data_IF_802114054768
#
_entry.id   IF_802114054768
#
_cell.length_a   1.000
_cell.length_b   1.000
_cell.length_c   1.000
_cell.angle_alpha   90.00
_cell.angle_beta   90.00
_cell.angle_gamma   90.00
#
_symmetry.space_group_name_H-M   'P 1'
#
loop_
_entity.id
_entity.type
_entity.pdbx_description
1 polymer ?
#
# COMPACT_ATOMS: atom_id res chain seq x y z
N UNK A 1 -50.23 -17.28 65.42
CA UNK A 1 -49.58 -16.26 64.80
C UNK A 1 -48.40 -16.20 64.03
N UNK A 2 -48.25 -16.97 62.51
CA UNK A 2 -47.16 -17.12 61.87
C UNK A 2 -47.06 -15.85 60.90
N UNK A 3 -46.24 -15.55 61.11
CA UNK A 3 -45.56 -14.38 59.93
C UNK A 3 -45.31 -15.28 58.80
N UNK A 4 -45.50 -15.69 57.95
CA UNK A 4 -45.21 -15.45 56.33
C UNK A 4 -44.14 -14.32 55.78
N UNK A 5 -42.77 -14.80 55.75
CA UNK A 5 -41.69 -14.19 54.84
C UNK A 5 -41.93 -14.36 53.26
N UNK A 6 -42.29 -12.95 52.89
CA UNK A 6 -42.26 -13.32 51.51
C UNK A 6 -41.24 -13.06 50.88
N UNK A 7 -40.08 -13.64 50.41
CA UNK A 7 -38.90 -13.43 49.47
C UNK A 7 -39.51 -13.34 47.90
N UNK A 8 -39.48 -11.82 47.65
CA UNK A 8 -39.47 -11.35 46.19
C UNK A 8 -38.07 -11.77 45.63
N UNK A 9 -37.60 -12.65 44.42
CA UNK A 9 -36.85 -12.80 43.87
C UNK A 9 -36.45 -11.78 42.92
N UNK A 10 -35.96 -10.81 42.90
CA UNK A 10 -35.56 -10.16 41.60
C UNK A 10 -34.83 -10.77 40.46
N UNK A 11 -35.30 -10.98 39.69
CA UNK A 11 -34.94 -11.18 38.93
C UNK A 11 -33.61 -10.38 37.63
N UNK A 12 -32.44 -10.27 38.04
CA UNK A 12 -31.44 -9.27 37.29
C UNK A 12 -31.45 -9.94 35.48
N UNK A 13 -32.48 -9.28 34.69
CA UNK A 13 -31.73 -9.83 32.96
C UNK A 13 -30.64 -8.86 33.24
N UNK A 14 -29.16 -9.20 33.01
CA UNK A 14 -28.27 -9.14 32.85
C UNK A 14 -28.06 -9.04 31.20
N UNK A 15 -28.18 -7.86 30.52
CA UNK A 15 -28.32 -7.68 28.71
C UNK A 15 -27.08 -7.71 29.08
N UNK A 16 -26.32 -9.02 28.30
CA UNK A 16 -25.02 -8.71 27.81
C UNK A 16 -25.11 -8.03 26.44
N UNK A 17 -24.82 -6.73 26.26
CA UNK A 17 -24.39 -5.97 25.05
C UNK A 17 -23.24 -6.92 24.48
N UNK A 18 -23.60 -8.03 23.73
CA UNK A 18 -22.07 -8.20 23.06
C UNK A 18 -21.60 -7.69 22.30
N UNK A 19 -20.58 -6.82 22.63
CA UNK A 19 -19.53 -6.02 22.01
C UNK A 19 -19.03 -7.15 20.90
N UNK A 20 -19.35 -6.74 19.58
CA UNK A 20 -18.65 -8.18 18.46
C UNK A 20 -17.05 -7.41 18.44
N UNK A 21 -16.70 -8.47 18.77
CA UNK A 21 -15.19 -8.75 18.94
C UNK A 21 -14.98 -8.45 17.20
N UNK A 22 -14.06 -6.81 17.24
CA UNK A 22 -13.43 -6.25 16.34
C UNK A 22 -12.90 -7.36 15.19
N UNK A 23 -13.09 -8.16 14.39
CA UNK A 23 -12.59 -9.06 13.57
C UNK A 23 -11.15 -9.21 13.10
N UNK A 24 -10.02 -9.55 14.10
CA UNK A 24 -8.54 -9.07 13.84
C UNK A 24 -8.49 -9.27 12.42
N UNK A 25 -7.49 -8.81 12.03
CA UNK A 25 -7.47 -8.89 10.65
C UNK A 25 -6.56 -9.94 10.80
N UNK A 26 -6.51 -10.77 10.51
CA UNK A 26 -5.38 -12.05 9.84
C UNK A 26 -4.44 -11.47 8.87
N UNK A 27 -3.30 -11.99 9.24
CA UNK A 27 -2.55 -11.46 8.16
C UNK A 27 -2.34 -12.17 6.82
N UNK A 28 -2.23 -11.85 5.77
CA UNK A 28 -2.53 -12.42 4.41
C UNK A 28 -1.15 -13.14 4.45
N UNK A 29 -1.65 -14.46 4.57
CA UNK A 29 -0.57 -15.70 4.79
C UNK A 29 -0.22 -16.24 2.88
N UNK A 30 0.71 -16.19 2.83
CA UNK A 30 1.40 -16.76 1.14
C UNK A 30 0.93 -17.88 1.24
N UNK A 31 0.31 -17.65 -0.20
CA UNK A 31 -0.25 -19.47 -0.60
C UNK A 31 1.14 -19.90 -1.25
N UNK A 32 1.04 -21.17 -1.46
CA UNK A 32 2.02 -21.61 -2.33
C UNK A 32 1.82 -21.24 -4.07
N UNK A 33 3.38 -20.81 -4.23
CA UNK A 33 3.53 -20.57 -5.97
C UNK A 33 2.81 -21.46 -6.70
N UNK A 34 1.50 -21.05 -7.83
CA UNK A 34 0.97 -22.48 -8.58
C UNK A 34 1.86 -22.89 -9.59
N UNK A 35 0.97 -24.34 -8.96
CA UNK A 35 1.54 -25.25 -10.24
C UNK A 35 1.67 -24.75 -11.40
N UNK A 36 2.92 -24.45 -12.58
CA UNK A 36 3.44 -24.81 -13.48
C UNK A 36 2.81 -24.24 -14.71
N UNK A 37 1.61 -22.69 -15.25
CA UNK A 37 1.01 -22.66 -15.84
C UNK A 37 0.52 -23.66 -17.22
N UNK A 38 -0.54 -24.26 -16.85
CA UNK A 38 -0.84 -25.28 -18.41
C UNK A 38 -0.81 -24.38 -19.33
N UNK A 39 0.01 -25.21 -20.23
CA UNK A 39 -0.11 -24.74 -21.40
C UNK A 39 -0.90 -23.73 -21.90
N UNK A 40 -0.53 -22.47 -22.67
CA UNK A 40 -1.78 -21.11 -23.12
C UNK A 40 -2.44 -22.04 -24.49
N UNK A 41 -3.97 -22.13 -24.25
CA UNK A 41 -4.65 -22.78 -25.02
C UNK A 41 -4.49 -21.43 -26.16
N UNK A 42 -4.61 -22.40 -27.12
CA UNK A 42 -4.69 -21.53 -28.66
C UNK A 42 -4.34 -19.66 -28.77
N UNK A 43 -3.05 -19.60 -29.42
CA UNK A 43 -2.73 -18.01 -29.66
C UNK A 43 -4.08 -17.60 -30.72
N UNK A 44 -5.36 -17.57 -31.28
CA UNK A 44 -6.38 -17.42 -31.55
C UNK A 44 -7.55 -17.03 -30.79
N UNK A 45 -7.67 -17.40 -29.61
CA UNK A 45 -8.49 -16.79 -28.37
C UNK A 45 -7.73 -15.57 -27.92
N UNK A 46 -6.52 -14.56 -28.58
CA UNK A 46 -6.28 -13.96 -27.97
C UNK A 46 -7.27 -12.21 -27.96
N UNK A 47 -7.54 -11.64 -26.82
CA UNK A 47 -8.59 -10.86 -27.17
C UNK A 47 -8.19 -9.68 -26.86
N UNK A 48 -8.52 -8.50 -27.89
CA UNK A 48 -8.02 -7.17 -27.82
C UNK A 48 -7.39 -6.62 -26.33
N UNK A 49 -6.56 -5.55 -25.83
CA UNK A 49 -6.40 -4.99 -25.10
C UNK A 49 -7.79 -4.22 -24.89
N UNK A 50 -8.07 -3.92 -23.39
CA UNK A 50 -9.55 -3.44 -22.99
C UNK A 50 -9.12 -2.00 -23.04
N UNK A 51 -9.95 -0.97 -23.84
CA UNK A 51 -9.87 0.02 -24.05
C UNK A 51 -11.11 0.67 -23.91
N UNK A 52 -11.00 1.90 -22.82
CA UNK A 52 -12.94 2.17 -22.37
C UNK A 52 -12.47 3.90 -22.85
N UNK A 53 -12.98 4.33 -24.02
CA UNK A 53 -13.30 5.53 -23.85
C UNK A 53 -14.41 6.05 -23.48
N UNK A 54 -14.68 7.66 -22.38
CA UNK A 54 -15.46 8.29 -22.44
C UNK A 54 -15.46 9.71 -22.46
N UNK A 55 -15.84 10.40 -23.54
CA UNK A 55 -16.04 11.00 -23.86
C UNK A 55 -14.53 11.63 -24.11
N UNK A 56 -13.60 12.21 -23.64
CA UNK A 56 -12.14 12.38 -24.01
C UNK A 56 -11.46 11.92 -23.34
N UNK A 57 -11.53 11.18 -22.59
CA UNK A 57 -10.75 10.32 -21.20
C UNK A 57 -11.10 9.03 -22.37
N UNK A 58 -9.66 8.29 -22.02
CA UNK A 58 -9.70 6.90 -22.65
C UNK A 58 -8.81 5.90 -21.36
N UNK A 59 -8.89 5.15 -20.92
CA UNK A 59 -8.58 4.13 -19.79
C UNK A 59 -8.06 2.97 -21.05
N UNK A 60 -6.65 2.57 -20.81
CA UNK A 60 -6.04 1.87 -21.29
C UNK A 60 -5.56 0.64 -20.06
N UNK A 61 -5.72 -0.58 -21.07
CA UNK A 61 -5.17 -1.86 -20.15
C UNK A 61 -3.70 -2.11 -19.80
N UNK A 62 -2.96 -2.18 -19.20
CA UNK A 62 -1.76 -2.23 -18.94
C UNK A 62 -1.18 -3.55 -18.83
N UNK A 63 -1.72 -4.47 -17.89
CA UNK A 63 -1.25 -5.70 -17.57
C UNK A 63 -1.11 -6.32 -19.19
N UNK A 64 -0.99 -6.42 -20.11
CA UNK A 64 -1.02 -7.01 -21.51
C UNK A 64 0.74 -7.74 -21.97
N UNK A 65 0.11 -8.49 -22.97
CA UNK A 65 1.34 -9.77 -23.43
C UNK A 65 2.25 -8.83 -24.44
N UNK A 66 3.71 -9.32 -24.73
CA UNK A 66 4.42 -8.20 -25.64
C UNK A 66 3.87 -8.04 -26.53
N UNK A 67 2.74 -8.12 -27.22
CA UNK A 67 2.43 -7.91 -28.57
C UNK A 67 0.98 -6.74 -27.89
N UNK A 68 0.63 -6.08 -26.95
CA UNK A 68 -0.08 -5.39 -26.12
C UNK A 68 -1.56 -5.67 -26.17
N UNK A 69 -1.53 -7.42 -26.11
CA UNK A 69 -3.05 -8.11 -26.07
C UNK A 69 -3.50 -8.34 -24.52
N UNK A 70 -4.23 -8.42 -24.09
CA UNK A 70 -4.91 -8.94 -22.91
C UNK A 70 -4.56 -10.34 -22.67
N UNK A 71 -4.33 -10.76 -21.00
CA UNK A 71 -3.02 -11.72 -20.98
C UNK A 71 -4.79 -12.55 -20.67
N UNK A 72 -5.13 -13.48 -21.16
CA UNK A 72 -6.47 -14.75 -21.14
C UNK A 72 -5.80 -15.25 -19.27
N UNK A 73 -6.69 -15.36 -18.64
CA UNK A 73 -6.82 -16.19 -17.50
C UNK A 73 -5.95 -15.09 -16.86
N UNK A 74 -5.39 -14.34 -16.37
CA UNK A 74 -4.76 -13.51 -15.02
C UNK A 74 -5.65 -12.71 -14.96
N UNK A 75 -5.07 -12.28 -13.81
CA UNK A 75 -5.60 -11.34 -12.64
C UNK A 75 -5.03 -10.28 -12.43
N UNK A 76 -5.53 -8.71 -12.30
CA UNK A 76 -4.63 -8.13 -11.61
C UNK A 76 -5.54 -6.76 -10.51
N UNK A 77 -4.94 -6.43 -9.27
CA UNK A 77 -5.33 -5.14 -8.39
C UNK A 77 -4.68 -4.65 -7.73
N UNK A 78 -5.08 -3.78 -6.68
CA UNK A 78 -4.26 -2.83 -5.73
C UNK A 78 -3.17 -2.00 -7.13
N UNK A 79 -3.57 -1.34 -7.89
CA UNK A 79 -2.74 -0.57 -8.48
C UNK A 79 -1.89 0.52 -7.67
N UNK A 80 -0.52 1.13 -8.34
CA UNK A 80 0.57 2.53 -7.64
C UNK A 80 1.30 2.82 -9.15
N UNK A 81 0.98 4.14 -9.17
CA UNK A 81 1.42 4.62 -10.58
C UNK A 81 2.17 6.08 -9.78
N UNK A 82 3.44 5.91 -10.59
CA UNK A 82 4.42 7.60 -10.49
C UNK A 82 4.93 7.72 -11.98
N UNK A 83 4.97 9.13 -12.21
CA UNK A 83 5.29 9.69 -13.22
C UNK A 83 6.47 10.60 -13.07
N UNK A 84 7.53 10.45 -13.98
CA UNK A 84 8.66 10.97 -13.97
C UNK A 84 8.28 12.33 -14.05
N UNK A 85 9.04 12.94 -13.48
CA UNK A 85 8.75 14.72 -13.28
C UNK A 85 9.51 15.06 -14.24
N UNK A 86 10.57 14.75 -15.04
CA UNK A 86 11.74 15.02 -15.96
C UNK A 86 10.84 15.03 -17.33
N UNK A 87 10.65 13.84 -17.84
CA UNK A 87 9.15 13.77 -18.71
C UNK A 87 7.81 12.51 -18.40
N UNK A 88 7.51 13.82 -18.45
CA UNK A 88 5.51 13.66 -18.13
C UNK A 88 5.28 12.05 -18.99
N UNK A 89 5.36 11.98 -20.27
CA UNK A 89 5.62 10.96 -20.80
C UNK A 89 5.84 9.14 -20.83
N UNK A 90 7.01 9.58 -19.62
CA UNK A 90 7.50 8.19 -18.66
C UNK A 90 6.37 7.87 -17.51
N UNK A 91 6.17 6.75 -17.50
CA UNK A 91 5.07 6.49 -16.26
C UNK A 91 5.37 4.95 -15.88
N UNK A 92 5.37 4.71 -14.87
CA UNK A 92 5.57 3.03 -14.21
C UNK A 92 4.36 3.52 -13.30
N UNK A 93 3.70 2.01 -13.49
CA UNK A 93 2.40 1.84 -12.95
C UNK A 93 3.09 0.05 -12.22
N UNK A 94 2.59 -0.07 -11.05
CA UNK A 94 2.99 -1.26 -10.48
C UNK A 94 1.50 -1.72 -9.76
N UNK A 95 0.92 -3.28 -9.53
CA UNK A 95 -0.04 -4.33 -8.85
C UNK A 95 0.43 -5.86 -8.47
N UNK A 96 -0.50 -6.10 -7.93
CA UNK A 96 -0.34 -7.56 -7.38
C UNK A 96 -1.01 -7.77 -8.86
N UNK A 97 -0.02 -9.30 -9.09
CA UNK A 97 -0.47 -9.96 -10.23
C UNK A 97 -0.74 -10.70 -9.98
N UNK A 98 -1.62 -11.64 -10.52
CA UNK A 98 -1.84 -13.36 -10.01
C UNK A 98 -2.19 -13.59 -11.54
N UNK A 99 -1.52 -15.29 -11.41
CA UNK A 99 -1.30 -16.25 -12.35
C UNK A 99 -3.13 -16.22 -12.88
N UNK A 100 -3.73 -16.64 -11.74
CA UNK A 100 -5.31 -16.61 -12.36
C UNK A 100 -6.52 -15.82 -11.25
N UNK A 101 -7.50 -15.90 -11.87
CA UNK A 101 -8.71 -15.13 -10.88
C UNK A 101 -9.34 -15.68 -9.74
N UNK A 102 -8.67 -17.45 -9.86
CA UNK A 102 -8.70 -17.90 -8.43
C UNK A 102 -7.18 -18.62 -7.82
N UNK A 103 -6.29 -17.85 -8.14
CA UNK A 103 -5.10 -17.69 -7.43
C UNK A 103 -5.05 -16.69 -6.66
N UNK A 104 -4.56 -17.01 -5.04
CA UNK A 104 -4.33 -15.97 -4.21
C UNK A 104 -2.84 -15.73 -3.97
N UNK A 105 -2.03 -16.36 -4.88
CA UNK A 105 -0.55 -16.31 -4.68
C UNK A 105 0.00 -15.01 -5.48
N UNK A 106 0.17 -13.69 -5.08
CA UNK A 106 0.45 -12.34 -5.65
C UNK A 106 2.05 -12.17 -5.66
N UNK A 107 2.03 -11.73 -6.90
CA UNK A 107 3.48 -11.46 -7.42
C UNK A 107 3.46 -9.90 -7.93
N UNK A 108 4.84 -9.23 -8.21
CA UNK A 108 4.84 -7.78 -7.62
C UNK A 108 4.72 -7.67 -9.82
N UNK A 109 3.80 -7.20 -10.15
CA UNK A 109 3.63 -6.69 -11.36
C UNK A 109 4.31 -5.26 -11.41
N UNK A 110 4.27 -5.01 -12.99
CA UNK A 110 4.54 -3.42 -13.43
C UNK A 110 4.68 -3.08 -14.62
N UNK A 111 4.76 -2.26 -14.92
CA UNK A 111 4.43 -1.72 -16.30
C UNK A 111 4.85 -0.51 -16.23
N UNK A 112 6.01 0.01 -17.83
CA UNK A 112 6.28 1.37 -17.82
C UNK A 112 5.26 1.68 -19.76
N UNK A 113 5.81 3.05 -19.79
CA UNK A 113 5.44 3.58 -20.67
C UNK A 113 6.08 5.08 -21.01
N UNK A 114 6.62 5.42 -22.31
CA UNK A 114 7.33 6.66 -22.55
C UNK A 114 6.30 7.44 -23.68
N UNK A 115 5.31 7.07 -23.96
CA UNK A 115 3.80 8.11 -24.68
C UNK A 115 2.61 8.39 -24.14
N UNK A 116 3.17 8.83 -22.10
CA UNK A 116 1.93 9.42 -21.86
C UNK A 116 0.90 8.10 -21.37
N UNK A 117 1.22 6.93 -21.16
CA UNK A 117 0.13 5.62 -21.39
C UNK A 117 -0.40 5.93 -22.50
N UNK A 118 -0.43 5.77 -23.77
CA UNK A 118 -1.05 5.12 -24.86
C UNK A 118 -0.78 3.85 -25.04
N UNK A 119 0.41 3.44 -24.93
CA UNK A 119 0.85 2.21 -24.91
C UNK A 119 1.60 1.57 -23.95
N UNK A 120 0.99 0.77 -23.03
CA UNK A 120 2.03 0.18 -21.77
C UNK A 120 3.03 -0.87 -22.75
N UNK A 121 4.12 -1.57 -21.79
CA UNK A 121 5.05 -2.34 -21.91
C UNK A 121 4.71 -2.94 -20.38
N UNK A 122 4.43 -4.08 -20.66
CA UNK A 122 4.62 -5.18 -18.97
C UNK A 122 5.68 -6.00 -19.47
N UNK A 123 7.16 -6.05 -18.66
CA UNK A 123 8.27 -7.37 -18.84
C UNK A 123 8.04 -8.31 -17.73
N UNK A 124 6.60 -8.32 -17.15
CA UNK A 124 6.50 -9.63 -15.78
C UNK A 124 6.54 -9.25 -14.64
N UNK A 125 7.12 -9.94 -13.50
CA UNK A 125 6.94 -9.68 -12.40
C UNK A 125 8.35 -9.82 -11.88
N UNK A 126 7.93 -8.73 -10.84
CA UNK A 126 9.60 -8.65 -10.04
C UNK A 126 9.83 -9.88 -9.29
N UNK A 127 10.96 -10.67 -9.33
CA UNK A 127 11.17 -11.75 -8.57
C UNK A 127 10.49 -12.63 -9.00
N UNK A 128 10.67 -13.31 -9.92
CA UNK A 128 9.18 -14.54 -10.11
C UNK A 128 9.03 -15.68 -9.00
N UNK A 129 8.15 -16.20 -8.63
CA UNK A 129 7.74 -16.97 -8.01
C UNK A 129 8.03 -16.38 -6.69
N UNK A 130 8.57 -15.65 -6.18
CA UNK A 130 8.59 -14.88 -5.13
C UNK A 130 7.17 -14.07 -4.60
N UNK A 131 6.30 -14.51 -3.34
CA UNK A 131 5.45 -13.56 -3.14
C UNK A 131 5.31 -12.13 -2.82
N UNK A 132 4.77 -11.14 -3.63
CA UNK A 132 4.83 -9.72 -2.83
C UNK A 132 3.39 -9.08 -3.33
N UNK A 133 3.07 -8.70 -2.18
CA UNK A 133 2.32 -7.89 -2.00
C UNK A 133 1.87 -6.06 -1.70
N UNK A 134 1.36 -5.50 -1.80
CA UNK A 134 1.02 -4.14 -1.56
C UNK A 134 2.26 -3.32 -2.24
N UNK A 135 2.23 -3.40 -3.43
CA UNK A 135 2.92 -2.63 -4.42
C UNK A 135 2.87 -1.17 -4.37
N UNK A 136 3.66 -0.53 -3.91
CA UNK A 136 3.83 1.39 -4.18
C UNK A 136 5.08 1.41 -4.82
N UNK A 137 4.74 2.55 -5.61
CA UNK A 137 5.57 3.10 -6.54
C UNK A 137 5.32 4.53 -6.20
N UNK A 138 7.17 5.05 -6.38
CA UNK A 138 7.07 6.67 -6.37
C UNK A 138 8.41 7.24 -7.01
N UNK A 139 8.58 8.25 -7.78
CA UNK A 139 9.63 8.50 -8.79
C UNK A 139 10.66 9.93 -7.70
N UNK A 140 11.84 9.60 -7.66
CA UNK A 140 12.42 11.33 -7.01
C UNK A 140 12.69 12.58 -8.82
N UNK A 141 13.02 13.41 -7.70
CA UNK A 141 13.24 14.58 -8.91
C UNK A 141 13.69 14.35 -10.18
N UNK A 142 14.84 13.26 -9.74
CA UNK A 142 16.31 12.87 -11.21
C UNK A 142 15.50 12.20 -11.92
N UNK A 143 13.99 11.48 -11.62
CA UNK A 143 13.61 10.68 -12.52
C UNK A 143 13.85 8.91 -12.14
N UNK A 144 14.79 8.80 -10.97
CA UNK A 144 15.02 7.50 -10.44
C UNK A 144 13.22 6.49 -9.96
N UNK A 145 13.05 5.75 -10.19
CA UNK A 145 11.93 5.22 -9.99
C UNK A 145 12.10 3.78 -8.63
N UNK A 146 11.50 3.83 -7.54
CA UNK A 146 11.30 2.64 -6.50
C UNK A 146 9.71 2.52 -6.55
N UNK A 147 10.38 1.07 -6.49
CA UNK A 147 8.79 0.15 -5.76
C UNK A 147 9.12 -0.47 -4.74
N UNK A 148 8.20 -0.45 -3.59
CA UNK A 148 8.45 -1.22 -2.44
C UNK A 148 7.22 -2.31 -2.67
N UNK A 149 7.64 -3.23 -2.24
CA UNK A 149 6.54 -4.27 -2.32
C UNK A 149 7.15 -5.57 -1.11
N UNK A 150 5.59 -5.47 -0.29
CA UNK A 150 5.43 -6.66 0.84
C UNK A 150 5.90 -8.21 0.57
N UNK A 151 6.65 -8.91 1.34
CA UNK A 151 6.98 -10.77 1.42
C UNK A 151 6.35 -11.23 1.77
N UNK A 152 5.87 -12.57 1.91
CA UNK A 152 4.80 -13.40 2.81
C UNK A 152 5.57 -13.36 4.15
N UNK A 153 7.12 -12.59 4.68
CA UNK A 153 7.30 -12.89 5.84
C UNK A 153 6.91 -11.12 6.63
N UNK A 154 6.16 -10.59 5.82
CA UNK A 154 5.51 -8.96 6.44
C UNK A 154 6.72 -8.37 6.19
N UNK A 155 7.83 -8.10 5.86
CA UNK A 155 9.09 -7.80 5.33
C UNK A 155 8.97 -6.81 3.95
N UNK A 156 9.72 -5.80 4.37
CA UNK A 156 9.52 -5.17 2.83
C UNK A 156 10.56 -4.94 1.66
N UNK A 157 11.07 -5.29 1.04
CA UNK A 157 11.89 -4.73 -0.32
C UNK A 157 11.84 -3.40 -0.57
N UNK A 158 12.87 -2.67 -1.16
CA UNK A 158 12.58 -1.41 -2.13
C UNK A 158 13.62 -1.65 -3.49
N UNK A 159 12.90 -1.46 -4.74
CA UNK A 159 13.53 -1.88 -6.04
C UNK A 159 13.77 -0.51 -6.64
N UNK A 160 15.21 -0.20 -7.26
CA UNK A 160 15.45 1.22 -8.28
C UNK A 160 15.57 0.91 -9.49
N UNK A 161 14.97 1.87 -10.04
CA UNK A 161 15.05 1.82 -11.86
C UNK A 161 15.46 3.04 -12.02
N UNK A 162 16.58 3.39 -12.70
CA UNK A 162 17.44 4.35 -13.35
C UNK A 162 16.75 4.61 -14.55
N UNK A 163 16.42 3.29 -15.85
CA UNK A 163 16.01 3.77 -16.75
C UNK A 163 14.56 3.44 -17.28
N UNK A 164 13.66 4.46 -16.55
CA UNK A 164 12.07 4.70 -16.84
C UNK A 164 11.37 3.65 -16.24
N UNK A 165 11.62 2.66 -15.39
CA UNK A 165 11.10 1.03 -15.29
C UNK A 165 11.07 0.34 -16.19
N UNK A 166 12.08 0.37 -17.58
CA UNK A 166 12.33 -0.78 -18.01
C UNK A 166 12.97 -1.93 -17.29
N UNK A 167 13.61 -2.00 -16.40
CA UNK A 167 14.48 -2.79 -15.52
C UNK A 167 14.70 -2.44 -13.71
N UNK A 168 14.66 -3.41 -13.27
CA UNK A 168 14.81 -2.61 -11.64
C UNK A 168 16.57 -3.23 -11.42
N UNK A 169 16.85 -2.75 -10.46
CA UNK A 169 17.93 -2.96 -9.63
C UNK A 169 17.85 -4.23 -8.82
N UNK A 170 18.67 -5.05 -8.00
CA UNK A 170 18.44 -6.18 -6.77
C UNK A 170 17.83 -5.74 -5.92
N UNK A 171 17.15 -6.18 -5.01
CA UNK A 171 15.93 -5.69 -4.13
C UNK A 171 17.25 -5.05 -2.66
N UNK A 172 16.73 -4.10 -2.46
CA UNK A 172 17.42 -3.55 -0.86
C UNK A 172 15.86 -3.67 0.18
N UNK A 173 16.51 -4.78 1.53
CA UNK A 173 15.75 -4.85 2.71
C UNK A 173 15.14 -3.66 3.34
N UNK A 174 13.91 -3.31 3.61
CA UNK A 174 13.08 -1.70 3.89
C UNK A 174 12.44 -2.25 5.08
N UNK A 175 12.95 -3.51 6.01
CA UNK A 175 12.15 -3.51 6.96
C UNK A 175 10.63 -3.67 6.92
N UNK A 176 9.35 -3.37 7.60
CA UNK A 176 8.13 -2.87 6.55
C UNK A 176 6.99 -3.51 7.77
N UNK A 177 5.86 -3.98 7.16
CA UNK A 177 5.06 -4.79 7.82
C UNK A 177 3.36 -4.31 6.50
N UNK A 178 2.49 -4.72 6.56
CA UNK A 178 1.62 -4.93 5.99
C UNK A 178 0.51 -3.44 5.88
N UNK A 179 -0.10 -3.30 4.45
CA UNK A 179 -0.29 -1.99 4.13
C UNK A 179 0.66 -1.01 4.18
N UNK A 180 1.90 -0.92 3.43
CA UNK A 180 2.81 -0.21 3.35
C UNK A 180 2.59 1.04 2.47
N UNK A 181 3.06 1.56 2.61
CA UNK A 181 3.17 3.32 1.57
C UNK A 181 4.59 3.51 1.44
N UNK A 182 5.04 4.35 0.62
CA UNK A 182 6.26 4.94 0.17
C UNK A 182 5.86 6.32 -0.25
N UNK A 183 7.05 7.13 0.15
CA UNK A 183 6.96 8.30 -0.79
C UNK A 183 8.23 9.14 -0.53
N UNK A 184 8.27 9.85 -1.82
CA UNK A 184 9.90 10.11 -2.38
C UNK A 184 10.00 11.45 -1.65
N UNK A 185 10.86 12.61 -1.45
CA UNK A 185 10.77 13.69 -0.88
C UNK A 185 11.59 14.08 -2.27
N UNK A 186 11.09 15.14 -2.94
CA UNK A 186 11.07 16.03 -4.17
C UNK A 186 11.37 17.26 -3.78
N UNK A 187 11.28 17.86 -3.11
CA UNK A 187 10.62 19.36 -2.15
C UNK A 187 12.46 20.26 -2.72
N UNK A 188 13.82 19.99 -2.86
CA UNK A 188 14.89 20.40 -3.53
C UNK A 188 15.56 20.83 -2.41
N UNK A 189 15.13 20.31 -0.76
CA UNK A 189 15.46 21.12 0.62
C UNK A 189 16.58 20.11 0.92
N UNK A 190 16.83 20.05 1.86
CA UNK A 190 17.87 18.83 2.74
C UNK A 190 17.51 18.25 3.01
N UNK A 191 15.98 17.48 2.75
CA UNK A 191 15.62 16.06 2.61
C UNK A 191 15.09 15.58 0.85
N UNK A 192 15.68 16.56 -0.01
CA UNK A 192 15.32 15.54 -1.13
C UNK A 192 16.47 14.58 -1.62
N UNK A 193 15.68 13.56 -1.83
CA UNK A 193 15.43 12.21 -2.70
C UNK A 193 15.47 11.43 -1.14
N UNK A 194 15.56 11.63 -0.20
CA UNK A 194 14.72 11.07 1.32
C UNK A 194 13.67 10.10 0.49
N UNK A 195 13.51 8.88 0.88
CA UNK A 195 12.25 7.70 0.89
C UNK A 195 11.56 7.73 2.54
N UNK A 196 10.83 7.91 2.50
CA UNK A 196 9.77 7.08 4.10
C UNK A 196 8.98 6.25 3.30
N UNK A 197 9.06 5.20 4.19
CA UNK A 197 8.08 3.84 4.34
C UNK A 197 7.60 4.21 5.97
N UNK A 198 6.31 3.60 5.47
CA UNK A 198 5.37 3.27 7.13
C UNK A 198 4.40 2.04 6.53
N UNK A 199 3.64 1.72 7.98
CA UNK A 199 3.10 0.42 7.38
C UNK A 199 2.20 0.34 8.79
N UNK A 200 1.34 -0.43 8.87
CA UNK A 200 0.28 -0.79 10.16
C UNK A 200 1.09 -1.91 11.21
N UNK A 201 0.91 -0.97 12.24
CA UNK A 201 1.81 -2.23 13.41
C UNK A 201 1.36 -3.35 13.65
N UNK A 202 0.61 -3.98 13.22
CA UNK A 202 -0.02 -5.54 13.82
C UNK A 202 0.37 -6.25 12.95
N UNK A 203 0.60 -6.26 11.68
CA UNK A 203 1.66 -7.35 10.75
C UNK A 203 2.66 -6.60 10.34
N UNK A 204 3.89 -6.85 11.26
CA UNK A 204 5.02 -5.77 10.96
C UNK A 204 5.96 -6.45 11.72
N UNK A 205 7.29 -5.96 11.50
CA UNK A 205 8.35 -6.15 12.42
C UNK A 205 8.12 -4.72 13.18
N UNK A 206 9.01 -4.22 13.98
CA UNK A 206 9.87 -3.32 14.95
C UNK A 206 8.18 -2.70 15.98
N UNK A 207 7.35 -3.63 16.65
CA UNK A 207 6.54 -2.83 17.57
C UNK A 207 5.56 -2.06 17.10
N UNK A 208 5.96 -0.64 17.51
CA UNK A 208 5.04 0.49 17.55
C UNK A 208 6.43 1.38 16.41
N UNK A 209 7.43 0.96 16.42
CA UNK A 209 8.27 1.79 15.10
C UNK A 209 7.52 1.39 13.81
N UNK A 210 6.77 2.10 13.36
CA UNK A 210 6.25 1.56 12.23
C UNK A 210 7.21 2.66 10.64
N UNK A 211 7.89 3.38 10.75
CA UNK A 211 8.39 4.57 9.55
C UNK A 211 9.75 4.17 9.76
N UNK A 212 10.12 4.25 8.56
CA UNK A 212 11.66 4.21 8.16
C UNK A 212 11.66 5.10 7.31
N UNK A 213 13.32 5.64 6.91
CA UNK A 213 13.45 6.27 6.34
C UNK A 213 14.80 5.87 5.38
N UNK A 214 15.10 5.67 4.07
CA UNK A 214 16.62 6.06 3.65
C UNK A 214 16.79 7.30 3.22
N UNK A 215 18.07 7.82 3.66
CA UNK A 215 19.29 9.21 3.15
C UNK A 215 19.61 8.66 2.10
N UNK A 216 19.61 7.35 1.51
CA UNK A 216 20.89 7.30 0.86
C UNK A 216 20.37 6.75 -0.67
N UNK A 217 19.15 6.94 -1.19
CA UNK A 217 18.46 6.82 -2.37
C UNK A 217 18.09 5.36 -2.13
N UNK A 218 17.53 4.84 -1.29
CA UNK A 218 16.56 3.45 -1.34
C UNK A 218 17.92 2.63 -1.09
N UNK A 219 18.94 3.22 -0.87
CA UNK A 219 20.33 1.41 -0.68
C UNK A 219 20.78 1.13 0.24
N UNK A 220 20.26 2.24 1.23
CA UNK A 220 20.33 1.82 2.75
C UNK A 220 19.03 2.23 3.60
N UNK A 221 18.67 1.69 4.75
CA UNK A 221 17.56 2.20 5.72
C UNK A 221 17.93 1.99 6.88
N UNK A 222 17.28 3.33 8.06
CA UNK A 222 17.42 3.67 9.38
C UNK A 222 16.56 2.85 9.81
N UNK A 223 17.02 2.66 11.01
CA UNK A 223 16.09 1.58 12.10
C UNK A 223 14.27 2.57 12.67
N UNK A 224 13.65 1.87 12.17
CA UNK A 224 12.54 2.28 12.23
C UNK A 224 12.25 2.89 13.72
N UNK A 225 11.53 4.06 13.96
CA UNK A 225 10.99 4.80 14.39
C UNK A 225 9.47 4.61 14.67
N UNK A 226 8.62 5.56 16.13
CA UNK A 226 7.41 5.24 16.19
C UNK A 226 6.78 6.93 15.28
N UNK A 227 5.47 6.78 15.23
CA UNK A 227 4.58 7.46 14.46
C UNK A 227 3.74 7.91 15.60
N UNK A 228 3.69 8.90 16.06
CA UNK A 228 2.01 9.41 16.42
C UNK A 228 0.97 8.91 16.09
N UNK A 229 0.27 8.22 17.20
CA UNK A 229 -1.16 7.66 16.92
C UNK A 229 -0.88 6.50 16.02
N UNK A 230 -0.30 6.10 15.63
CA UNK A 230 0.24 4.81 14.40
C UNK A 230 -0.80 4.97 13.42
N UNK A 231 -0.73 5.77 12.51
CA UNK A 231 -1.26 6.22 11.28
C UNK A 231 -1.73 4.74 10.74
N UNK A 232 -3.02 3.93 10.65
CA UNK A 232 -2.79 2.93 9.94
C UNK A 232 -4.02 2.89 8.70
N UNK A 233 -3.69 1.74 7.37
CA UNK A 233 -4.78 2.09 6.42
C UNK A 233 -4.28 3.83 5.73
N UNK A 234 -3.65 4.03 5.68
CA UNK A 234 -3.25 5.17 5.29
C UNK A 234 -2.01 5.57 4.55
N UNK A 235 -1.83 6.39 4.07
CA UNK A 235 -0.66 7.39 2.99
C UNK A 235 0.24 7.67 4.29
N UNK A 236 1.12 8.61 3.13
CA UNK A 236 2.49 9.35 3.58
C UNK A 236 2.42 10.85 2.61
N UNK A 237 2.51 11.93 2.83
CA UNK A 237 2.88 13.00 1.47
C UNK A 237 3.75 13.91 2.23
N UNK A 238 4.92 14.72 1.26
CA UNK A 238 5.70 15.45 1.68
C UNK A 238 5.30 17.01 1.55
N UNK A 239 5.42 17.71 2.32
CA UNK A 239 5.11 19.23 2.37
C UNK A 239 6.26 19.74 1.55
N UNK A 240 5.66 20.86 1.02
CA UNK A 240 6.74 22.07 0.00
C UNK A 240 7.87 22.44 0.80
N UNK A 241 7.52 22.26 2.24
CA UNK A 241 9.02 22.87 3.71
C UNK A 241 9.88 21.44 3.57
N UNK A 242 9.42 20.41 2.87
CA UNK A 242 10.04 19.14 3.44
C UNK A 242 9.54 18.15 5.14
N UNK A 243 8.21 19.05 5.40
CA UNK A 243 7.91 18.38 6.30
C UNK A 243 6.58 17.01 5.74
N UNK A 244 6.67 16.01 6.72
CA UNK A 244 6.52 14.89 6.63
C UNK A 244 5.13 14.65 7.24
N UNK A 245 4.02 13.98 6.42
CA UNK A 245 2.46 13.77 7.04
C UNK A 245 2.35 12.15 6.82
N UNK A 246 1.86 11.98 7.84
CA UNK A 246 1.25 10.62 7.83
C UNK A 246 -0.40 10.41 7.96
N UNK A 247 -0.69 9.89 7.39
CA UNK A 247 -2.61 10.35 7.35
C UNK A 247 -3.32 8.57 8.09
N UNK A 248 -3.80 8.81 8.19
CA UNK A 248 -4.67 6.94 8.81
C UNK A 248 -5.63 6.97 9.36
N UNK A 249 -6.52 5.49 9.86
CA UNK A 249 -7.29 5.65 11.25
C UNK A 249 -6.01 4.92 12.46
N UNK A 250 -6.83 5.68 13.78
CA UNK A 250 -6.12 5.60 14.85
C UNK A 250 -5.47 3.93 15.14
N UNK A 251 -4.80 3.59 15.04
CA UNK A 251 -3.86 2.67 15.27
C UNK A 251 -3.66 2.34 16.74
N UNK A 252 -3.71 3.19 18.03
CA UNK A 252 -3.58 3.05 19.07
C UNK A 252 -4.16 1.46 20.14
N UNK A 253 -5.61 1.51 19.76
CA UNK A 253 -6.18 0.57 19.98
C UNK A 253 -6.95 0.04 18.82
N UNK A 254 -6.79 -1.39 18.69
CA UNK A 254 -7.67 -1.76 17.89
C UNK A 254 -7.97 -1.65 16.73
N UNK A 255 -7.41 -0.93 15.61
CA UNK A 255 -7.85 0.11 14.61
C UNK A 255 -9.14 0.95 14.75
N UNK A 256 -9.20 2.00 15.31
CA UNK A 256 -10.27 2.43 15.58
C UNK A 256 -11.11 3.52 14.71
N UNK A 257 -11.77 2.03 13.27
CA UNK A 257 -12.05 3.25 12.23
C UNK A 257 -12.90 4.10 12.36
N UNK A 258 -13.41 4.60 13.73
CA UNK A 258 -14.11 5.86 13.66
C UNK A 258 -13.20 7.52 13.76
N UNK A 259 -12.09 7.16 14.08
CA UNK A 259 -11.12 8.35 14.57
C UNK A 259 -9.81 8.37 13.23
N UNK A 260 -10.07 9.33 12.49
CA UNK A 260 -8.89 9.54 11.62
C UNK A 260 -7.94 10.82 12.20
N UNK A 261 -6.61 10.45 11.44
CA UNK A 261 -5.67 10.99 12.20
C UNK A 261 -4.81 11.18 11.47
N UNK A 262 -3.72 12.56 11.75
CA UNK A 262 -2.68 13.06 10.88
C UNK A 262 -1.23 13.46 11.76
N UNK A 263 -0.76 12.53 11.41
CA UNK A 263 0.80 12.70 11.94
C UNK A 263 1.67 13.43 11.27
N UNK A 264 2.72 14.32 11.97
CA UNK A 264 3.50 15.38 11.03
C UNK A 264 4.85 15.17 11.74
N UNK A 265 6.26 15.21 11.23
CA UNK A 265 7.11 15.41 11.23
C UNK A 265 7.86 16.87 10.43
N UNK A 266 8.46 17.55 11.17
CA UNK A 266 9.46 18.79 10.32
C UNK A 266 10.72 18.03 10.17
N UNK A 267 11.26 17.45 10.97
CA UNK A 267 12.50 17.08 10.77
C UNK A 267 13.03 15.40 10.53
N UNK A 268 11.71 15.08 10.01
CA UNK A 268 12.34 13.81 9.00
C UNK A 268 13.07 14.20 8.19
N UNK A 269 13.06 15.10 6.86
CA UNK A 269 14.06 15.59 6.25
C UNK A 269 15.25 15.60 6.56
N UNK A 270 15.85 15.60 7.57
CA UNK A 270 17.19 15.98 8.12
C UNK A 270 17.88 14.52 8.35
N UNK A 271 18.89 14.29 7.84
CA UNK A 271 19.07 12.97 7.54
C UNK A 271 20.04 12.89 8.93
N UNK A 272 20.36 13.52 9.79
CA UNK A 272 21.52 14.03 11.10
C UNK A 272 20.93 13.58 12.28
N UNK A 273 19.33 13.79 11.91
CA UNK A 273 17.74 13.74 13.06
C UNK A 273 17.41 12.30 13.01
N UNK A 274 17.34 11.69 14.00
CA UNK A 274 15.95 11.06 14.30
C UNK A 274 14.35 11.24 14.57
N UNK A 275 13.85 10.84 13.67
CA UNK A 275 12.24 11.73 13.30
C UNK A 275 11.30 11.46 14.43
N UNK A 276 11.07 13.02 14.90
CA UNK A 276 9.80 12.86 15.92
C UNK A 276 8.48 13.02 15.05
N UNK A 277 7.30 12.76 15.66
CA UNK A 277 6.14 12.87 14.96
C UNK A 277 5.42 13.64 16.20
N UNK A 278 4.49 14.48 16.20
CA UNK A 278 2.85 15.16 16.38
C UNK A 278 1.72 14.66 16.20
N UNK A 279 1.04 14.02 16.77
CA UNK A 279 -0.07 13.59 16.10
C UNK A 279 -1.38 14.19 16.50
N UNK A 280 -2.60 14.69 15.37
CA UNK A 280 -3.80 14.91 15.76
C UNK A 280 -4.69 14.20 15.27
N UNK A 281 -5.98 14.09 16.19
CA UNK A 281 -7.23 13.79 15.46
C UNK A 281 -8.03 14.55 14.50
N UNK A 282 -8.50 14.21 13.45
CA UNK A 282 -9.35 14.96 12.47
C UNK A 282 -10.78 14.52 12.40
N UNK A 283 -11.59 15.07 12.71
CA UNK A 283 -13.16 14.87 12.58
C UNK A 283 -13.37 15.02 10.96
N UNK A 284 -13.60 13.73 10.56
CA UNK A 284 -14.38 13.66 9.02
C UNK A 284 -15.29 13.44 8.91
N UNK A 285 -16.37 13.57 10.19
CA UNK A 285 -17.94 13.45 10.07
C UNK A 285 -18.12 12.08 9.79
N UNK A 286 -17.72 10.97 9.64
CA UNK A 286 -18.23 9.56 9.33
C UNK A 286 -17.36 8.82 9.75
N UNK A 287 -16.86 7.43 9.26
CA UNK A 287 -16.34 6.51 9.53
C UNK A 287 -15.28 5.73 8.49
N UNK A 288 -14.33 5.08 8.99
CA UNK A 288 -13.85 3.95 7.41
C UNK A 288 -14.43 2.67 8.16
N UNK A 289 -14.44 1.43 6.90
CA UNK A 289 -15.02 0.53 7.40
C UNK A 289 -13.91 -0.37 6.70
N UNK A 290 -13.80 -1.55 7.25
CA UNK A 290 -13.15 -3.01 6.87
C UNK A 290 -13.97 -3.80 6.71
N UNK A 291 -14.12 -4.12 5.25
CA UNK A 291 -15.13 -5.56 4.98
C UNK A 291 -15.98 -4.65 4.72
N UNK A 292 -17.27 -5.85 3.80
CA UNK A 292 -18.44 -5.80 4.07
C UNK A 292 -18.34 -4.67 2.56
N UNK A 293 -19.67 -4.57 2.06
CA UNK A 293 -19.56 -3.19 0.94
C UNK A 293 -19.64 -3.76 -0.15
N UNK A 294 -19.27 -3.64 -1.26
CA UNK A 294 -19.04 -3.37 -2.92
C UNK A 294 -18.01 -4.72 -3.34
N UNK A 295 -16.91 -5.18 -2.19
CA UNK A 295 -15.95 -5.76 -2.26
C UNK A 295 -15.86 -6.26 -0.98
N UNK A 296 -16.47 -7.56 -1.09
CA UNK A 296 -16.52 -8.61 0.28
C UNK A 296 -15.45 -9.46 0.39
N UNK A 297 -14.59 -8.80 1.45
CA UNK A 297 -13.21 -9.78 1.42
C UNK A 297 -12.22 -8.54 1.46
N UNK A 298 -12.30 -7.11 1.04
CA UNK A 298 -11.57 -6.36 1.16
C UNK A 298 -11.40 -5.21 2.05
N UNK A 299 -10.24 -4.44 1.84
CA UNK A 299 -10.25 -3.00 3.05
C UNK A 299 -10.89 -2.03 1.87
N UNK A 300 -12.13 -1.83 2.81
CA UNK A 300 -12.72 -0.35 1.71
C UNK A 300 -12.34 0.89 2.46
N UNK A 301 -11.85 1.08 3.76
CA UNK A 301 -11.43 2.59 4.26
C UNK A 301 -9.97 2.40 3.79
N UNK A 302 -9.10 2.92 3.16
CA UNK A 302 -7.50 3.94 3.09
C UNK A 302 -8.12 5.20 3.35
N UNK A 303 -7.44 5.88 4.02
CA UNK A 303 -7.24 7.13 3.76
C UNK A 303 -5.78 7.51 2.80
N UNK A 304 -6.02 8.73 2.44
CA UNK A 304 -5.12 9.37 1.22
C UNK A 304 -4.99 10.74 2.51
N UNK A 305 -3.39 11.49 2.34
CA UNK A 305 -3.32 12.48 2.40
C UNK A 305 -2.51 13.24 1.06
N UNK A 306 -2.65 14.18 0.82
CA UNK A 306 -2.00 15.06 -0.22
C UNK A 306 -1.30 16.53 0.87
N UNK A 307 -0.66 16.81 0.29
CA UNK A 307 -0.47 18.24 0.41
C UNK A 307 -0.47 19.49 -0.86
N UNK A 308 -0.95 20.84 -0.37
CA UNK A 308 -0.73 21.55 -1.36
C UNK A 308 0.67 21.68 -1.95
N UNK A 309 0.75 22.12 -2.61
CA UNK A 309 2.35 22.55 -3.35
C UNK A 309 2.38 24.03 -4.01
#
# INVERSE_FOLDING_TARGET
>A
MRIQWIVRAASIVVLMLGVGAAKEIEPEAPDQPPAAHPAREDPLARSAPKTLARGAYVSVQVNVDALGFNILGDAANEPSIAVNPLNPANMVIAWRQFDSVSSNFRQGGWAYTFDAGRHWTFPGVLTPGTFRSDPVVDVDAQGVFYYQSLKGNFLMDTFMSTNGGVSWGAPVASYGGDKNWLVVDRTGGIGDGNLYGIWQRFAACCGTNVLTRSVTGGTTWQTPVPVAKWPTFGTLAVGPDGTLFAAGVDGTTSQNFNVFVVARSKDAKDPGVTPTFDGRVVEMGGYMQLGGGPNPGGLLGQGNVAVDH
#
